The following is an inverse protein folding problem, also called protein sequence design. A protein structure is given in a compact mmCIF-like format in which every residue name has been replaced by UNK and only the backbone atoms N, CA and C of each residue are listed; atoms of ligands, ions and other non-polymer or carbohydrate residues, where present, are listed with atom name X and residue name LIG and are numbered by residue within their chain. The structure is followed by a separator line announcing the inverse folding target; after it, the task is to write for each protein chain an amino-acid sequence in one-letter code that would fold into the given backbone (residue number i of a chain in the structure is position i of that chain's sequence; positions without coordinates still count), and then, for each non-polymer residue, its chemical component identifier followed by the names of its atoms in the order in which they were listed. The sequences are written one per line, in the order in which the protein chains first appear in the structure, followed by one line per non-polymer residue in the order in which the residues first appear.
data_IF_109711908841
#
_entry.id   IF_109711908841
#
_cell.length_a   1.000
_cell.length_b   1.000
_cell.length_c   1.000
_cell.angle_alpha   90.00
_cell.angle_beta   90.00
_cell.angle_gamma   90.00
#
_symmetry.space_group_name_H-M   'P 1'
#
loop_
_entity.id
_entity.type
_entity.pdbx_description
1 polymer ?
#
# COMPACT_ATOMS: atom_id res chain seq x y z
N UNK A 1 14.55 2.86 -13.99
CA UNK A 1 15.46 2.11 -12.95
C UNK A 1 14.26 2.36 -11.31
N UNK A 2 14.51 2.85 -11.00
CA UNK A 2 13.52 3.17 -9.77
C UNK A 2 12.14 2.53 -9.69
N UNK A 3 11.03 2.58 -11.10
CA UNK A 3 9.79 2.01 -10.75
C UNK A 3 10.11 0.73 -11.55
N UNK A 4 10.80 -0.09 -11.77
CA UNK A 4 10.74 -1.07 -12.07
C UNK A 4 11.52 -2.07 -11.02
N UNK A 5 12.28 -1.43 -10.29
CA UNK A 5 13.14 -1.99 -8.96
C UNK A 5 11.47 -1.72 -7.93
N UNK A 6 10.66 -0.78 -7.91
CA UNK A 6 9.44 -1.01 -6.92
C UNK A 6 8.48 -1.69 -7.53
N UNK A 7 8.62 -2.73 -8.69
CA UNK A 7 7.45 -3.95 -8.79
C UNK A 7 8.21 -4.66 -8.79
N UNK A 8 9.08 -5.08 -9.33
CA UNK A 8 9.43 -6.53 -8.88
C UNK A 8 10.37 -6.62 -7.58
N UNK A 9 10.12 -5.42 -6.66
CA UNK A 9 10.53 -5.85 -4.83
C UNK A 9 9.03 -7.12 -4.36
N UNK A 10 7.93 -6.63 -5.01
CA UNK A 10 7.27 -7.66 -5.01
C UNK A 10 6.73 -8.70 -5.28
N UNK A 11 7.60 -9.29 -6.53
CA UNK A 11 7.93 -10.59 -7.36
C UNK A 11 8.61 -11.61 -6.97
N UNK A 12 9.98 -10.61 -6.80
CA UNK A 12 11.63 -10.68 -6.48
C UNK A 12 12.09 -11.04 -4.97
N UNK A 13 12.55 -12.06 -4.52
CA UNK A 13 13.37 -12.38 -3.42
C UNK A 13 13.97 -11.37 -3.49
N UNK A 14 14.83 -10.35 -2.74
CA UNK A 14 15.94 -9.65 -2.68
C UNK A 14 15.94 -8.75 -1.44
N UNK A 15 17.16 -8.95 -0.81
CA UNK A 15 17.56 -7.85 0.35
C UNK A 15 17.65 -6.49 0.12
N UNK A 16 17.23 -5.49 0.93
CA UNK A 16 16.61 -4.38 1.34
C UNK A 16 18.12 -3.41 0.68
N UNK A 17 19.45 -4.26 0.83
CA UNK A 17 20.67 -3.69 0.46
C UNK A 17 21.13 -3.41 -0.86
N UNK A 18 20.38 -4.39 -1.42
CA UNK A 18 19.99 -4.17 -3.10
C UNK A 18 19.56 -3.29 -3.70
N UNK A 19 18.97 -2.37 -2.80
CA UNK A 19 18.35 -1.34 -3.13
C UNK A 19 18.51 -0.18 -3.24
N UNK A 20 19.70 -0.04 -2.07
CA UNK A 20 20.43 1.14 -1.65
C UNK A 20 20.90 2.15 -2.57
N UNK A 21 21.57 1.59 -4.15
CA UNK A 21 22.59 2.22 -4.59
C UNK A 21 21.60 3.45 -5.26
N UNK A 22 20.02 2.96 -5.28
CA UNK A 22 19.67 4.18 -5.75
C UNK A 22 18.86 5.38 -5.21
N UNK A 23 19.00 4.89 -3.78
CA UNK A 23 19.13 6.73 -2.68
C UNK A 23 20.23 8.04 -3.00
N UNK A 24 21.39 6.93 -3.79
CA UNK A 24 22.37 7.75 -4.17
C UNK A 24 22.12 8.53 -5.47
N UNK A 25 21.29 8.15 -6.19
CA UNK A 25 20.70 8.71 -7.11
C UNK A 25 19.79 9.50 -7.18
N UNK A 26 18.74 9.82 -6.12
CA UNK A 26 18.16 10.43 -5.19
C UNK A 26 18.42 11.48 -4.22
N UNK A 27 19.35 11.78 -4.03
CA UNK A 27 20.34 12.54 -3.61
C UNK A 27 20.43 14.52 -4.37
N UNK A 28 19.61 15.15 -4.42
CA UNK A 28 19.32 16.06 -5.14
C UNK A 28 19.64 17.20 -4.03
N UNK A 29 20.15 17.03 -2.91
CA UNK A 29 20.25 18.12 -1.97
C UNK A 29 21.01 19.33 -2.46
N UNK A 30 20.13 20.60 -2.93
CA UNK A 30 20.89 21.64 -3.09
C UNK A 30 20.48 22.55 -4.18
N UNK A 31 19.74 22.03 -5.41
CA UNK A 31 18.93 22.53 -6.52
C UNK A 31 17.88 23.11 -6.53
N UNK A 32 17.90 24.75 -6.38
CA UNK A 32 16.88 25.30 -6.81
C UNK A 32 15.26 24.92 -7.36
N UNK A 33 15.33 24.18 -8.35
CA UNK A 33 14.47 23.63 -9.19
C UNK A 33 14.67 21.67 -8.88
N UNK A 34 13.41 21.09 -8.78
CA UNK A 34 13.31 19.71 -9.00
C UNK A 34 13.68 19.23 -10.12
N UNK A 35 14.15 18.49 -11.06
CA UNK A 35 14.59 17.85 -12.09
C UNK A 35 13.56 16.80 -12.19
N UNK A 36 12.74 17.15 -12.84
CA UNK A 36 11.64 15.69 -12.99
C UNK A 36 11.81 14.37 -14.07
N UNK A 37 12.36 13.19 -13.32
CA UNK A 37 12.12 12.54 -13.89
C UNK A 37 11.16 12.10 -15.27
N UNK A 38 11.52 11.76 -16.77
CA UNK A 38 10.90 11.40 -17.50
C UNK A 38 9.14 10.52 -17.40
N UNK A 39 10.15 9.79 -16.64
CA UNK A 39 8.71 8.69 -16.01
C UNK A 39 8.55 8.72 -14.58
N UNK A 40 9.11 8.71 -13.58
CA UNK A 40 8.85 8.49 -12.29
C UNK A 40 8.38 10.19 -11.68
N UNK A 41 8.34 11.29 -12.55
CA UNK A 41 8.53 13.06 -12.35
C UNK A 41 9.25 13.18 -11.01
N UNK A 42 8.51 13.47 -10.45
CA UNK A 42 8.93 14.23 -8.56
C UNK A 42 8.78 13.10 -7.87
N UNK A 43 8.17 11.80 -8.11
CA UNK A 43 8.27 10.62 -7.21
C UNK A 43 9.37 9.60 -7.12
N UNK A 44 10.39 9.68 -7.80
CA UNK A 44 11.51 8.93 -8.15
C UNK A 44 11.88 8.03 -6.70
N UNK A 45 11.93 9.31 -5.58
CA UNK A 45 12.54 8.72 -4.43
C UNK A 45 11.30 7.96 -3.66
N UNK A 46 10.27 7.84 -3.42
CA UNK A 46 8.89 7.21 -3.21
C UNK A 46 8.98 6.03 -3.78
N UNK A 47 9.14 5.82 -5.08
CA UNK A 47 9.72 4.55 -5.81
C UNK A 47 10.57 3.65 -5.07
N UNK A 48 11.94 4.34 -4.51
CA UNK A 48 12.68 3.51 -4.28
C UNK A 48 12.36 3.25 -2.97
N UNK A 49 11.95 3.87 -2.05
CA UNK A 49 10.92 3.46 -0.65
C UNK A 49 10.11 2.85 -0.56
N UNK A 50 8.94 2.74 -1.75
CA UNK A 50 7.95 1.68 -2.03
C UNK A 50 9.01 0.20 -2.25
N UNK A 51 10.12 0.38 -3.05
CA UNK A 51 10.62 -0.73 -3.17
C UNK A 51 11.25 -1.68 -2.09
N UNK A 52 11.85 -0.89 -1.06
CA UNK A 52 12.25 -1.32 0.00
C UNK A 52 10.77 -1.93 1.07
N UNK A 53 9.76 -1.26 0.89
CA UNK A 53 8.80 -1.89 1.77
C UNK A 53 8.15 -3.20 1.33
N UNK A 54 8.22 -3.44 -0.34
CA UNK A 54 7.56 -3.96 -1.21
C UNK A 54 9.06 -5.38 -0.63
N UNK A 55 10.49 -5.57 -0.75
CA UNK A 55 11.11 -5.99 -0.28
C UNK A 55 11.05 -6.85 1.03
N UNK A 56 10.74 -5.76 2.07
CA UNK A 56 10.58 -6.28 3.38
C UNK A 56 9.58 -6.94 3.33
N UNK A 57 8.28 -6.39 3.15
CA UNK A 57 7.36 -7.07 2.96
C UNK A 57 7.59 -8.77 2.41
N UNK A 58 7.95 -9.08 1.35
CA UNK A 58 8.62 -10.71 0.82
C UNK A 58 9.13 -11.20 1.36
N UNK A 59 10.10 -10.41 2.09
CA UNK A 59 11.21 -11.60 3.33
C UNK A 59 10.17 -11.81 4.58
N UNK A 60 9.81 -11.01 5.17
CA UNK A 60 8.53 -10.83 6.04
C UNK A 60 7.26 -12.56 5.65
N UNK A 61 6.61 -12.32 4.67
CA UNK A 61 6.24 -13.16 3.86
C UNK A 61 6.65 -14.44 4.35
N UNK A 62 8.08 -14.58 3.28
CA UNK A 62 8.48 -16.01 3.22
C UNK A 62 9.21 -16.64 4.94
N UNK A 63 9.53 -15.98 5.49
CA UNK A 63 9.62 -16.07 7.43
C UNK A 63 8.16 -16.51 7.78
N UNK A 64 7.06 -15.61 7.77
CA UNK A 64 6.00 -16.22 8.32
C UNK A 64 5.49 -17.92 7.53
N UNK A 65 6.01 -18.10 6.71
CA UNK A 65 5.79 -19.35 5.87
C UNK A 65 6.76 -20.38 6.14
N UNK A 66 7.66 -20.35 6.62
CA UNK A 66 8.58 -20.95 7.40
C UNK A 66 8.52 -21.60 8.34
N UNK A 67 8.15 -23.44 8.32
CA UNK A 67 8.41 -24.10 9.64
C UNK A 67 9.22 -24.36 10.10
N UNK A 68 9.50 -23.12 11.23
CA UNK A 68 11.00 -23.24 12.20
C UNK A 68 10.83 -24.45 13.70
N UNK A 69 11.94 -25.17 13.42
CA UNK A 69 12.32 -25.98 14.48
C UNK A 69 12.46 -25.02 15.61
N UNK A 70 11.76 -25.79 17.23
CA UNK A 70 12.57 -24.85 18.19
C UNK A 70 13.53 -24.58 18.44
N UNK A 71 15.12 -25.94 17.63
CA UNK A 71 15.92 -24.85 18.18
C UNK A 71 16.71 -23.64 17.42
N UNK A 72 16.10 -22.70 16.40
CA UNK A 72 16.18 -22.01 15.67
C UNK A 72 15.30 -20.55 15.73
N UNK A 73 14.30 -21.11 16.96
CA UNK A 73 13.17 -19.45 17.10
C UNK A 73 13.71 -18.01 17.67
N UNK A 74 15.28 -18.19 18.51
CA UNK A 74 16.11 -17.42 18.70
C UNK A 74 16.78 -16.27 17.10
N UNK A 75 16.78 -17.47 16.92
CA UNK A 75 17.20 -16.75 15.17
C UNK A 75 16.73 -15.87 14.76
N UNK A 76 15.22 -16.66 14.21
CA UNK A 76 13.85 -16.21 13.93
C UNK A 76 13.60 -15.10 14.27
N UNK A 77 13.38 -14.88 15.20
CA UNK A 77 12.91 -13.70 16.50
C UNK A 77 13.90 -12.74 15.88
N UNK A 78 15.05 -12.74 15.91
CA UNK A 78 16.28 -11.80 15.99
C UNK A 78 15.74 -10.65 14.99
N UNK A 79 15.69 -11.62 13.36
CA UNK A 79 15.67 -11.61 12.23
C UNK A 79 14.20 -10.89 11.73
N UNK A 80 13.18 -10.90 12.76
CA UNK A 80 12.07 -10.11 12.34
C UNK A 80 11.69 -9.25 12.88
N UNK A 81 13.00 -9.30 14.43
CA UNK A 81 13.04 -7.97 14.79
C UNK A 81 13.97 -6.87 14.18
N UNK A 82 14.95 -7.30 13.09
CA UNK A 82 15.95 -6.53 12.38
C UNK A 82 14.80 -6.15 10.75
N UNK A 83 14.14 -6.58 10.37
CA UNK A 83 13.15 -6.41 9.80
C UNK A 83 12.22 -5.06 9.98
N UNK A 84 11.87 -5.30 11.39
CA UNK A 84 10.70 -4.60 12.24
C UNK A 84 11.75 -2.81 12.51
N UNK A 85 13.03 -3.41 12.48
CA UNK A 85 13.85 -2.13 12.56
C UNK A 85 14.00 -1.78 11.26
N UNK A 86 14.37 -1.84 10.07
CA UNK A 86 14.21 -1.36 8.86
C UNK A 86 12.99 -1.31 8.26
N UNK A 87 12.10 -1.60 8.76
CA UNK A 87 10.68 -1.23 8.18
C UNK A 87 10.51 0.27 9.22
N UNK A 88 10.73 0.11 10.42
CA UNK A 88 10.44 1.79 10.98
C UNK A 88 11.45 3.14 10.39
N UNK A 89 12.84 2.35 10.31
CA UNK A 89 13.25 3.38 9.19
C UNK A 89 12.64 4.14 7.48
N UNK A 90 12.19 3.01 7.08
CA UNK A 90 10.94 3.56 5.95
C UNK A 90 10.27 3.99 6.11
N UNK A 91 9.14 4.50 7.19
CA UNK A 91 8.24 4.57 7.74
C UNK A 91 8.71 5.84 8.39
N UNK A 92 10.04 5.94 8.85
CA UNK A 92 9.80 7.50 9.17
C UNK A 92 10.28 8.61 7.78
N UNK A 93 11.27 8.10 7.50
CA UNK A 93 11.68 8.84 6.27
C UNK A 93 9.86 9.16 5.51
N UNK A 94 9.13 8.03 4.70
CA UNK A 94 8.29 8.18 4.50
C UNK A 94 7.17 9.23 4.87
N UNK A 95 7.14 9.28 6.04
CA UNK A 95 6.33 10.24 7.17
C UNK A 95 6.78 11.32 7.02
N UNK A 96 8.30 11.94 7.05
CA UNK A 96 9.12 13.62 7.45
C UNK A 96 8.70 13.56 5.87
N UNK A 97 8.62 12.75 4.69
CA UNK A 97 8.91 12.99 3.20
C UNK A 97 7.20 14.76 2.60
N UNK A 98 8.16 15.25 2.52
CA UNK A 98 7.47 16.64 2.05
C UNK A 98 7.44 16.75 0.18
N UNK A 99 6.22 16.48 -0.24
CA UNK A 99 5.97 17.12 -1.54
C UNK A 99 6.51 18.29 -2.07
N UNK A 100 7.42 18.52 -2.89
CA UNK A 100 7.28 19.74 -3.66
C UNK A 100 6.30 20.66 -4.17
N UNK A 101 6.49 22.21 -3.64
CA UNK A 101 5.47 22.84 -3.86
C UNK A 101 6.06 22.88 -5.83
N UNK A 102 4.62 23.45 -6.31
CA UNK A 102 5.00 23.35 -7.83
C UNK A 102 5.63 24.55 -8.37
N UNK A 103 6.10 25.90 -7.79
CA UNK A 103 6.84 26.21 -8.28
C UNK A 103 8.43 25.96 -8.13
N UNK A 104 8.72 24.61 -7.13
CA UNK A 104 10.26 24.13 -7.88
C UNK A 104 10.13 23.21 -8.34
N UNK A 105 9.19 22.56 -8.90
CA UNK A 105 8.79 21.89 -10.23
C UNK A 105 8.71 22.35 -11.47
N UNK A 106 9.82 21.67 -12.38
CA UNK A 106 9.86 22.30 -13.85
C UNK A 106 8.88 22.16 -14.05
N UNK A 107 8.07 22.77 -14.96
CA UNK A 107 6.74 22.81 -16.21
C UNK A 107 7.53 21.80 -17.27
N UNK A 108 6.25 20.52 -16.90
CA UNK A 108 6.40 19.60 -17.96
C UNK A 108 6.15 19.69 -19.50
N UNK A 109 5.89 20.53 -19.46
CA UNK A 109 5.72 21.07 -21.27
C UNK A 109 4.12 20.00 -21.95
N UNK A 110 3.58 18.97 -21.32
CA UNK A 110 2.84 18.16 -21.15
C UNK A 110 1.26 18.25 -20.64
N UNK A 111 0.33 19.21 -21.53
CA UNK A 111 -0.91 19.49 -20.90
C UNK A 111 -1.77 18.23 -20.63
N UNK A 112 -1.22 16.79 -20.37
CA UNK A 112 -2.23 16.14 -20.14
C UNK A 112 -1.20 15.11 -18.51
N UNK A 113 0.06 15.99 -18.57
CA UNK A 113 0.40 15.98 -16.99
C UNK A 113 0.99 17.14 -16.50
N UNK A 114 0.07 17.85 -15.96
CA UNK A 114 0.38 18.90 -15.11
C UNK A 114 1.10 18.52 -13.28
N UNK A 115 1.83 19.46 -13.35
CA UNK A 115 2.71 19.40 -12.12
C UNK A 115 1.71 18.93 -11.13
N UNK A 116 0.38 19.18 -11.19
CA UNK A 116 -0.65 19.20 -9.94
C UNK A 116 -0.95 17.71 -10.20
N UNK A 117 -1.22 16.91 -10.94
CA UNK A 117 -1.20 15.57 -11.35
C UNK A 117 0.10 14.62 -10.95
N UNK A 118 1.34 15.28 -11.12
CA UNK A 118 2.53 14.56 -10.55
C UNK A 118 2.64 14.62 -9.07
N UNK A 119 2.32 16.10 -8.56
CA UNK A 119 2.24 15.91 -6.86
C UNK A 119 0.97 15.06 -6.27
N UNK A 120 -0.12 15.03 -6.65
CA UNK A 120 -0.83 14.40 -6.34
C UNK A 120 -0.26 12.53 -6.64
N UNK A 121 0.03 12.32 -7.82
CA UNK A 121 0.56 10.87 -8.06
C UNK A 121 1.72 10.94 -6.74
N UNK A 122 2.84 11.90 -6.48
CA UNK A 122 3.43 11.71 -5.35
C UNK A 122 3.01 11.01 -3.97
N UNK A 123 1.60 11.78 -3.57
CA UNK A 123 1.40 11.73 -2.36
C UNK A 123 0.55 10.08 -2.25
N UNK A 124 0.09 9.57 -3.85
CA UNK A 124 -0.66 8.05 -3.77
C UNK A 124 0.64 7.07 -3.50
N UNK A 125 1.91 7.15 -4.17
CA UNK A 125 3.06 6.64 -3.97
C UNK A 125 3.18 6.10 -2.27
N UNK A 126 3.59 7.90 -1.67
CA UNK A 126 3.97 7.66 -0.74
C UNK A 126 2.93 7.04 0.82
N UNK A 127 1.70 7.21 0.48
CA UNK A 127 0.37 6.42 1.08
C UNK A 127 0.52 4.49 0.46
N UNK A 128 0.79 4.46 -0.73
CA UNK A 128 0.83 3.30 -1.22
C UNK A 128 1.87 2.65 -0.18
N UNK A 129 3.17 2.80 -0.38
CA UNK A 129 4.01 2.82 0.55
C UNK A 129 3.99 2.69 2.14
N UNK A 130 3.45 3.56 2.52
CA UNK A 130 2.97 3.35 4.08
C UNK A 130 1.87 1.84 4.12
N UNK A 131 0.74 2.10 2.88
CA UNK A 131 -0.08 0.87 3.22
C UNK A 131 0.31 -0.72 3.04
N UNK A 132 1.86 -0.71 2.39
CA UNK A 132 2.02 -2.02 1.97
C UNK A 132 2.91 -2.25 3.46
N UNK A 133 3.55 -1.29 3.96
CA UNK A 133 4.71 -0.98 5.13
C UNK A 133 3.21 -2.16 6.31
N UNK A 134 2.15 -1.51 6.40
CA UNK A 134 1.42 -1.61 7.33
C UNK A 134 0.59 -2.82 7.68
N UNK A 135 0.52 -3.11 6.51
CA UNK A 135 0.08 -4.23 6.22
C UNK A 135 0.23 -5.45 6.78
N UNK A 136 2.25 -5.29 6.41
CA UNK A 136 2.63 -6.61 6.52
C UNK A 136 3.44 -6.33 8.09
N UNK A 137 3.25 -5.11 8.62
CA UNK A 137 3.76 -4.85 10.27
C UNK A 137 3.24 -4.15 10.78
N UNK A 138 2.22 -4.49 11.63
CA UNK A 138 0.89 -3.99 12.35
C UNK A 138 1.94 -3.68 13.36
N UNK A 139 3.15 -4.22 14.07
CA UNK A 139 3.58 -3.71 15.16
C UNK A 139 3.94 -2.33 14.75
N UNK A 140 4.28 -1.97 13.67
CA UNK A 140 4.51 -0.10 13.60
C UNK A 140 3.03 0.49 14.11
N UNK A 141 1.91 0.19 14.05
CA UNK A 141 0.92 1.00 14.64
C UNK A 141 0.97 0.80 16.44
N UNK A 142 1.54 0.16 16.83
CA UNK A 142 2.14 -0.04 18.24
C UNK A 142 3.18 0.93 18.80
N UNK A 143 2.88 1.72 19.87
CA UNK A 143 3.89 2.62 20.78
C UNK A 143 3.81 0.78 21.10
N UNK A 144 5.76 0.77 21.86
CA UNK A 144 5.49 -0.19 23.06
C UNK A 144 4.98 -0.31 24.14
N UNK A 145 3.51 -0.33 24.26
CA UNK A 145 2.78 -0.35 25.27
C UNK A 145 2.45 -2.18 25.60
N UNK A 146 3.23 -3.02 26.82
CA UNK A 146 2.30 -3.78 27.42
C UNK A 146 1.45 -4.84 26.61
N UNK A 147 2.16 -5.70 25.89
CA UNK A 147 2.35 -7.33 26.10
C UNK A 147 0.47 -7.88 25.35
N UNK A 148 -0.62 -7.09 25.09
CA UNK A 148 -1.93 -7.66 24.95
C UNK A 148 -2.62 -7.11 23.84
N UNK A 149 -2.70 -7.57 22.88
CA UNK A 149 -3.44 -6.93 21.78
C UNK A 149 -4.80 -7.17 21.75
N UNK A 150 -5.54 -6.19 21.77
CA UNK A 150 -6.87 -6.38 22.17
C UNK A 150 -7.92 -6.14 21.04
N UNK A 151 -8.93 -6.83 21.09
CA UNK A 151 -10.25 -6.81 19.78
C UNK A 151 -10.29 -5.67 19.73
N UNK A 152 -10.35 -4.30 20.01
CA UNK A 152 -10.33 -3.13 19.97
C UNK A 152 -9.09 -2.63 18.74
N UNK A 153 -8.02 -2.97 19.41
CA UNK A 153 -6.73 -2.47 18.57
C UNK A 153 -7.00 -3.28 16.94
N UNK A 154 -7.21 -4.75 17.08
CA UNK A 154 -7.42 -5.11 15.78
C UNK A 154 -8.44 -4.31 15.21
N UNK A 155 -9.48 -3.54 15.77
CA UNK A 155 -10.51 -3.16 14.83
C UNK A 155 -10.07 -1.60 14.29
N UNK A 156 -9.30 -0.84 15.39
CA UNK A 156 -8.83 0.02 15.28
C UNK A 156 -7.78 -0.57 13.43
N UNK A 157 -7.19 -1.13 13.63
CA UNK A 157 -5.74 -1.35 12.93
C UNK A 157 -6.87 -1.31 11.71
N UNK A 158 -7.50 -1.89 11.35
CA UNK A 158 -8.49 -2.67 10.07
C UNK A 158 -8.73 -1.14 9.48
N UNK A 159 -9.60 -0.76 10.59
CA UNK A 159 -9.89 0.50 9.68
C UNK A 159 -9.30 1.85 9.44
N UNK A 160 -7.94 1.65 10.26
CA UNK A 160 -6.77 2.67 9.34
C UNK A 160 -6.37 2.36 8.31
N UNK A 161 -6.19 1.06 7.95
CA UNK A 161 -5.52 0.23 6.59
C UNK A 161 -6.54 0.90 5.33
N UNK A 162 -8.68 0.60 5.86
CA UNK A 162 -9.16 1.28 5.44
C UNK A 162 -9.14 2.76 4.74
N UNK A 163 -8.30 3.41 5.71
CA UNK A 163 -8.76 4.76 6.00
C UNK A 163 -7.62 5.18 4.70
N UNK A 164 -6.44 4.66 4.74
CA UNK A 164 -5.07 4.94 4.22
C UNK A 164 -5.85 4.42 2.15
N UNK A 165 -5.99 3.34 2.20
CA UNK A 165 -6.52 2.50 1.42
C UNK A 165 -8.03 3.64 0.22
N UNK A 166 -8.32 3.86 1.14
CA UNK A 166 -10.01 5.14 0.75
C UNK A 166 -8.98 6.40 0.07
N UNK A 167 -8.09 6.69 1.15
CA UNK A 167 -7.34 8.02 0.89
C UNK A 167 -6.74 7.76 -0.25
N UNK A 168 -6.31 6.69 -0.68
CA UNK A 168 -5.44 6.61 -2.27
C UNK A 168 -6.63 6.90 -3.47
N UNK A 169 -7.19 6.02 -3.14
CA UNK A 169 -8.23 5.98 -4.45
C UNK A 169 -9.23 7.43 -4.40
N UNK A 170 -9.42 8.02 -3.32
CA UNK A 170 -9.95 9.59 -3.58
C UNK A 170 -9.32 10.23 -4.05
N UNK A 171 -7.47 10.27 -3.92
CA UNK A 171 -6.58 11.58 -4.56
C UNK A 171 -6.72 10.59 -6.07
N UNK A 172 -7.08 9.27 -6.47
CA UNK A 172 -6.87 8.94 -7.54
C UNK A 172 -8.24 9.35 -8.34
N UNK A 173 -9.41 9.23 -8.16
CA UNK A 173 -10.63 9.84 -8.28
C UNK A 173 -10.54 11.49 -9.10
N UNK A 174 -9.74 12.12 -8.21
CA UNK A 174 -9.55 13.42 -8.60
C UNK A 174 -9.27 13.46 -9.60
N UNK A 175 -8.19 12.67 -10.44
CA UNK A 175 -7.12 12.78 -11.41
C UNK A 175 -8.32 12.29 -12.64
N UNK A 176 -8.49 12.65 -13.82
CA UNK A 176 -8.61 12.57 -15.00
C UNK A 176 -8.03 11.56 -15.50
N UNK A 177 -8.95 10.58 -16.14
CA UNK A 177 -8.50 9.50 -16.62
C UNK A 177 -7.80 9.40 -17.98
N UNK A 178 -7.65 10.77 -18.82
CA UNK A 178 -6.73 11.30 -19.35
C UNK A 178 -5.42 11.58 -19.42
N UNK A 179 -5.46 11.24 -18.20
CA UNK A 179 -3.79 12.22 -17.85
C UNK A 179 -2.80 10.89 -18.16
N UNK A 180 -1.97 11.32 -18.22
CA UNK A 180 -0.37 10.32 -18.03
C UNK A 180 0.31 9.81 -17.19
N UNK A 181 -0.50 10.47 -16.19
CA UNK A 181 0.15 9.77 -14.51
C UNK A 181 -0.57 8.11 -14.25
N UNK A 182 -2.07 8.08 -14.87
CA UNK A 182 -3.09 7.13 -14.92
C UNK A 182 -1.98 5.62 -15.25
N UNK A 183 -1.23 6.05 -16.08
CA UNK A 183 -0.62 4.48 -16.88
C UNK A 183 0.20 4.14 -15.05
N UNK A 184 0.71 4.78 -14.04
CA UNK A 184 1.58 4.36 -13.08
C UNK A 184 0.60 4.12 -12.20
N UNK A 185 -0.88 4.23 -11.72
CA UNK A 185 -1.62 3.40 -11.12
C UNK A 185 -1.82 2.33 -10.76
N UNK A 186 -1.39 1.43 -11.46
CA UNK A 186 -1.48 -0.12 -11.19
C UNK A 186 -1.47 -0.90 -10.52
N UNK A 187 0.20 -0.52 -9.48
CA UNK A 187 0.36 -1.02 -8.48
C UNK A 187 -0.28 -0.23 -7.22
N UNK A 188 -0.87 1.14 -7.20
CA UNK A 188 -1.63 1.69 -6.05
C UNK A 188 -2.44 1.11 -6.16
N UNK A 189 -3.44 0.55 -7.25
CA UNK A 189 -5.15 0.74 -7.25
C UNK A 189 -4.69 -1.36 -7.06
N UNK A 190 -3.97 -2.00 -7.02
CA UNK A 190 -3.81 -3.14 -6.30
C UNK A 190 -3.70 -3.37 -5.19
N UNK A 191 -2.63 -2.25 -4.53
CA UNK A 191 -2.54 -2.40 -2.83
C UNK A 191 -3.66 -1.52 -2.45
N UNK A 192 -4.28 -0.70 -2.87
CA UNK A 192 -5.59 0.20 -2.21
C UNK A 192 -6.45 -0.80 -2.40
N UNK A 193 -6.91 -0.91 -3.74
CA UNK A 193 -8.46 -2.38 -4.15
C UNK A 193 -8.11 -3.64 -2.92
N UNK A 194 -6.99 -3.99 -2.72
CA UNK A 194 -6.98 -5.41 -2.39
C UNK A 194 -7.21 -5.16 -0.77
N UNK A 195 -6.95 -4.13 -0.12
CA UNK A 195 -7.49 -3.57 1.13
C UNK A 195 -9.09 -3.60 1.59
N UNK A 196 -9.32 -3.24 0.22
CA UNK A 196 -11.02 -3.22 0.65
C UNK A 196 -11.82 -4.48 0.78
N UNK A 197 -11.37 -5.20 1.74
CA UNK A 197 -11.73 -6.39 2.71
C UNK A 197 -13.03 -5.91 3.51
N UNK A 198 -14.13 -6.82 3.08
CA UNK A 198 -15.28 -6.56 4.68
C UNK A 198 -14.31 -7.05 6.28
N UNK A 199 -15.31 -6.60 6.60
CA UNK A 199 -14.73 -6.72 8.32
C UNK A 199 -16.21 -6.90 8.99
N UNK A 200 -15.90 -7.74 9.69
CA UNK A 200 -16.81 -8.26 10.69
C UNK A 200 -17.78 -7.05 11.27
N UNK A 201 -19.27 -7.05 10.88
CA UNK A 201 -19.70 -5.62 10.89
C UNK A 201 -20.86 -6.58 12.26
N UNK A 202 -19.95 -6.93 13.46
CA UNK A 202 -20.77 -7.19 14.59
C UNK A 202 -20.44 -5.77 15.36
N UNK A 203 -21.70 -4.89 14.77
CA UNK A 203 -22.50 -3.84 15.57
C UNK A 203 -21.62 -2.80 15.68
N UNK A 204 -21.64 -2.09 14.94
CA UNK A 204 -21.42 -0.21 15.41
C UNK A 204 -22.17 0.42 16.41
N UNK A 205 -21.69 -0.45 17.41
CA UNK A 205 -22.29 1.06 18.79
C UNK A 205 -21.55 2.03 18.57
N UNK A 206 -22.10 3.05 17.70
CA UNK A 206 -21.76 4.34 18.24
C UNK A 206 -21.61 4.73 19.55
N UNK A 207 -19.96 4.77 19.40
CA UNK A 207 -19.53 4.86 21.35
C UNK A 207 -19.71 6.55 21.48
N UNK A 208 -21.14 6.72 22.13
CA UNK A 208 -21.08 8.06 22.32
C UNK A 208 -20.18 8.87 24.11
N UNK A 209 -19.23 8.61 23.51
CA UNK A 209 -17.91 9.08 23.83
C UNK A 209 -17.20 10.50 23.31
N UNK A 210 -17.05 11.68 24.06
CA UNK A 210 -17.32 12.59 24.05
C UNK A 210 -15.70 12.70 23.60
N UNK A 211 -14.92 12.45 22.88
CA UNK A 211 -13.03 12.87 22.67
C UNK A 211 -13.44 12.84 21.05
N UNK A 212 -11.89 14.02 20.72
CA UNK A 212 -11.66 14.09 19.33
C UNK A 212 -11.28 12.66 18.69
N UNK A 213 -10.50 11.88 19.29
CA UNK A 213 -10.49 10.34 18.28
C UNK A 213 -12.10 9.35 17.94
N UNK A 214 -12.86 9.88 19.00
CA UNK A 214 -14.33 9.38 19.00
C UNK A 214 -14.68 9.53 17.12
N UNK A 215 -14.98 11.15 17.55
CA UNK A 215 -15.15 12.00 16.09
C UNK A 215 -14.28 11.55 14.73
N UNK A 216 -12.97 11.55 14.59
CA UNK A 216 -12.07 10.46 13.72
C UNK A 216 -12.99 9.40 13.33
N UNK A 217 -12.80 8.23 14.60
CA UNK A 217 -13.43 7.04 14.35
C UNK A 217 -15.01 7.04 13.47
N UNK A 218 -15.42 7.93 13.89
CA UNK A 218 -17.15 7.88 13.60
C UNK A 218 -16.97 8.35 12.06
N UNK A 219 -16.30 9.43 11.61
CA UNK A 219 -15.83 9.97 10.15
C UNK A 219 -15.46 8.65 9.55
N UNK A 220 -14.63 7.66 10.15
CA UNK A 220 -13.80 6.78 9.60
C UNK A 220 -15.07 5.51 9.82
N UNK A 221 -15.90 5.31 10.45
CA UNK A 221 -16.81 4.09 10.35
C UNK A 221 -17.78 4.61 8.62
N UNK A 222 -18.39 6.23 8.89
CA UNK A 222 -19.06 6.47 7.38
C UNK A 222 -18.56 5.82 6.58
N UNK A 223 -17.43 6.75 6.12
CA UNK A 223 -16.41 6.17 4.91
C UNK A 223 -16.42 4.56 4.67
N UNK A 224 -16.31 3.90 5.79
CA UNK A 224 -16.28 2.31 5.77
C UNK A 224 -17.59 1.80 5.59
N UNK A 225 -18.78 1.78 5.55
CA UNK A 225 -20.07 1.63 5.58
C UNK A 225 -20.43 0.61 3.93
N UNK A 226 -21.42 -0.21 4.07
CA UNK A 226 -21.30 -1.27 3.52
C UNK A 226 -21.42 -0.77 1.82
N UNK A 227 -22.04 0.43 1.59
CA UNK A 227 -22.56 1.24 0.48
C UNK A 227 -21.25 1.94 0.38
N UNK A 228 -20.43 2.76 1.04
CA UNK A 228 -19.28 3.33 0.17
C UNK A 228 -18.46 2.29 0.23
N UNK A 229 -18.27 1.05 0.56
CA UNK A 229 -17.26 -0.33 0.01
C UNK A 229 -17.68 -0.93 -0.98
N UNK A 230 -18.53 -0.98 -1.25
CA UNK A 230 -19.35 -1.36 -2.59
C UNK A 230 -18.63 -0.12 -3.81
N UNK A 231 -19.07 0.99 -3.45
CA UNK A 231 -18.61 1.98 -4.38
C UNK A 231 -17.10 1.95 -4.93
N UNK A 232 -16.15 2.01 -3.77
CA UNK A 232 -14.76 1.95 -3.91
C UNK A 232 -14.34 0.62 -4.44
N UNK A 233 -14.89 -0.48 -4.72
CA UNK A 233 -14.54 -1.56 -5.56
C UNK A 233 -15.14 -1.69 -6.57
N UNK A 234 -15.89 -1.09 -6.80
CA UNK A 234 -16.81 -0.21 -8.17
C UNK A 234 -15.74 0.45 -8.87
N UNK A 235 -15.55 1.38 -7.98
CA UNK A 235 -14.33 2.40 -8.60
C UNK A 235 -12.57 2.07 -9.10
N UNK A 236 -12.71 0.65 -8.44
CA UNK A 236 -11.19 0.07 -8.43
C UNK A 236 -11.15 -1.08 -10.17
N UNK A 237 -12.66 -1.32 -10.08
CA UNK A 237 -12.99 -1.97 -11.58
C UNK A 237 -12.74 -0.94 -12.72
N UNK A 238 -13.83 0.29 -12.45
CA UNK A 238 -13.51 1.07 -13.81
C UNK A 238 -12.77 1.00 -14.17
N UNK A 239 -11.67 2.24 -13.32
CA UNK A 239 -10.34 2.69 -13.21
C UNK A 239 -9.35 1.12 -14.06
N UNK A 240 -9.28 0.19 -12.96
CA UNK A 240 -8.33 -0.72 -13.46
C UNK A 240 -8.64 -1.31 -15.15
N UNK A 241 -10.43 -0.85 -15.43
CA UNK A 241 -10.45 -1.63 -16.95
C UNK A 241 -10.10 0.01 -17.82
N UNK A 242 -10.03 0.55 -17.48
CA UNK A 242 -10.00 2.39 -18.08
C UNK A 242 -7.81 2.11 -18.48
N UNK A 243 -7.25 1.74 -17.86
CA UNK A 243 -5.72 1.64 -17.42
C UNK A 243 -5.50 0.65 -18.72
N UNK A 244 -6.41 -0.48 -18.38
CA UNK A 244 -6.13 -1.79 -19.09
C UNK A 244 -6.50 -1.42 -21.12
N UNK A 245 -7.31 -0.58 -21.20
CA UNK A 245 -8.29 0.03 -22.31
C UNK A 245 -7.09 0.92 -23.11
N UNK A 246 -6.69 1.78 -22.24
CA UNK A 246 -5.22 3.05 -22.42
C UNK A 246 -3.87 1.77 -22.84
N UNK A 247 -3.21 1.19 -21.93
CA UNK A 247 -2.36 0.73 -21.89
C UNK A 247 -2.00 -0.79 -23.19
N UNK A 248 -3.23 -1.46 -23.15
CA UNK A 248 -3.26 -2.85 -23.99
C UNK A 248 -2.63 -4.49 -23.46
N UNK A 249 -2.35 -3.74 -21.86
CA UNK A 249 -1.19 -4.98 -21.22
C UNK A 249 -2.21 -6.23 -20.38
N UNK A 250 -1.74 -7.48 -21.11
CA UNK A 250 -2.66 -8.70 -19.88
C UNK A 250 -2.42 -8.59 -18.83
N UNK A 251 -0.67 -7.94 -18.35
CA UNK A 251 -0.28 -7.50 -16.99
C UNK A 251 -1.65 -6.94 -16.08
N UNK A 252 -2.37 -5.77 -16.70
CA UNK A 252 -3.49 -5.33 -16.49
C UNK A 252 -4.84 -6.15 -15.66
N UNK A 253 -5.02 -6.87 -16.67
CA UNK A 253 -5.89 -8.11 -16.53
C UNK A 253 -5.64 -8.83 -15.26
N UNK A 254 -4.54 -9.34 -15.77
CA UNK A 254 -4.01 -10.09 -13.95
C UNK A 254 -4.38 -9.64 -13.14
N UNK A 255 -3.63 -8.08 -13.13
CA UNK A 255 -3.71 -7.25 -11.91
C UNK A 255 -5.33 -7.29 -11.27
N UNK A 256 -6.31 -6.97 -11.83
CA UNK A 256 -7.62 -7.04 -11.49
C UNK A 256 -8.11 -8.57 -11.57
N UNK A 257 -7.71 -9.15 -11.47
CA UNK A 257 -7.74 -10.52 -11.29
C UNK A 257 -7.10 -10.97 -10.00
N UNK A 258 -5.85 -10.54 -9.43
CA UNK A 258 -5.49 -10.66 -8.14
C UNK A 258 -6.72 -9.70 -7.43
N UNK A 259 -6.69 -8.61 -7.37
CA UNK A 259 -7.78 -7.78 -6.66
C UNK A 259 -9.14 -8.69 -6.25
N UNK A 260 -9.73 -9.04 -7.62
CA UNK A 260 -10.71 -9.88 -7.35
C UNK A 260 -10.72 -11.06 -6.45
N UNK A 261 -9.83 -11.72 -6.71
CA UNK A 261 -9.92 -13.04 -5.88
C UNK A 261 -9.13 -12.86 -4.34
N UNK A 262 -8.37 -11.57 -4.42
CA UNK A 262 -8.33 -10.89 -2.96
C UNK A 262 -9.88 -11.03 -2.47
N UNK A 263 -10.85 -9.95 -3.07
CA UNK A 263 -11.84 -9.87 -2.43
C UNK A 263 -12.83 -11.10 -2.23
N UNK A 264 -12.64 -12.21 -2.80
CA UNK A 264 -13.39 -13.23 -2.95
C UNK A 264 -12.91 -13.90 -2.13
N UNK A 265 -11.84 -14.39 -1.67
CA UNK A 265 -11.23 -14.85 -0.51
C UNK A 265 -11.12 -14.44 0.86
N UNK A 266 -11.35 -13.18 1.02
CA UNK A 266 -11.62 -12.17 2.23
C UNK A 266 -13.16 -12.68 2.67
N UNK A 267 -14.11 -11.95 1.36
CA UNK A 267 -15.28 -12.18 2.01
C UNK A 267 -15.67 -13.77 2.70
N UNK A 268 -14.60 -14.88 1.68
CA UNK A 268 -15.47 -16.53 2.42
C UNK A 268 -14.44 -16.51 3.40
N UNK A 269 -13.88 -16.11 4.18
CA UNK A 269 -12.97 -16.05 4.95
C UNK A 269 -13.83 -15.21 6.14
N UNK A 270 -14.92 -14.09 5.68
CA UNK A 270 -15.90 -13.77 6.79
C UNK A 270 -17.14 -14.74 7.17
N UNK A 271 -17.38 -15.16 5.74
CA UNK A 271 -18.80 -16.54 5.98
C UNK A 271 -18.46 -17.20 6.62
N UNK A 272 -17.22 -18.03 6.55
CA UNK A 272 -16.78 -19.07 7.14
C UNK A 272 -16.49 -19.49 8.99
N UNK A 273 -16.78 -17.82 9.19
CA UNK A 273 -16.85 -18.02 10.93
C UNK A 273 -15.05 -18.57 11.49
N UNK A 274 -14.16 -18.71 10.94
CA UNK A 274 -13.24 -18.92 11.29
C UNK A 274 -12.62 -18.33 11.99
N UNK A 275 -13.03 -18.33 13.47
CA UNK A 275 -12.40 -17.95 15.24
C UNK A 275 -11.24 -17.48 15.10
N UNK A 276 -10.22 -18.57 14.59
CA UNK A 276 -8.76 -18.94 14.55
C UNK A 276 -7.84 -17.38 13.81
N UNK A 277 -8.60 -17.03 12.86
CA UNK A 277 -8.18 -15.90 11.59
C UNK A 277 -8.76 -14.33 11.79
N UNK A 278 -9.06 -14.46 12.87
CA UNK A 278 -9.28 -13.17 13.34
C UNK A 278 -8.13 -12.18 13.27
N UNK A 279 -8.05 -11.64 12.49
CA UNK A 279 -7.60 -10.75 11.99
C UNK A 279 -6.30 -10.10 10.60
N UNK A 280 -6.16 -10.84 10.41
CA UNK A 280 -5.14 -11.17 9.32
C UNK A 280 -5.61 -11.03 8.27
N UNK A 281 -5.11 -9.65 7.53
CA UNK A 281 -5.31 -9.21 6.17
C UNK A 281 -5.03 -10.24 5.08
N UNK A 282 -6.07 -10.59 3.94
CA UNK A 282 -5.54 -11.41 2.91
C UNK A 282 -4.29 -10.59 2.34
N UNK A 283 -3.32 -11.16 2.11
CA UNK A 283 -2.23 -10.00 1.25
C UNK A 283 -2.53 -10.65 -0.20
N UNK A 284 -2.39 -9.23 -0.80
CA UNK A 284 -2.50 -9.59 -2.13
C UNK A 284 -1.26 -10.11 -3.28
N UNK A 285 -0.10 -10.03 -2.62
CA UNK A 285 1.23 -10.96 -2.79
C UNK A 285 1.00 -12.10 -2.62
N UNK A 286 0.41 -13.04 -1.38
CA UNK A 286 0.29 -14.52 -1.46
C UNK A 286 -0.79 -14.79 -2.23
N UNK A 287 -1.98 -13.81 -2.97
CA UNK A 287 -2.79 -14.18 -3.55
C UNK A 287 -2.05 -14.74 -5.06
N UNK A 288 -1.61 -13.27 -5.29
CA UNK A 288 -1.02 -13.23 -6.51
C UNK A 288 0.38 -14.84 -7.04
N UNK A 289 1.16 -15.23 -5.83
CA UNK A 289 2.21 -16.27 -5.87
C UNK A 289 1.14 -17.88 -5.86
N UNK A 290 0.41 -17.73 -5.02
CA UNK A 290 -0.93 -19.11 -4.44
C UNK A 290 -1.41 -19.02 -6.03
N UNK A 291 -1.71 -17.84 -6.65
CA UNK A 291 -2.87 -18.39 -7.71
C UNK A 291 -1.83 -18.09 -9.10
N UNK A 292 -0.47 -17.99 -9.09
CA UNK A 292 0.72 -17.97 -9.98
C UNK A 292 0.14 -16.71 -11.06
N UNK A 293 0.27 -15.50 -10.29
CA UNK A 293 -0.44 -14.85 -10.95
C UNK A 293 1.13 -13.20 -10.91
N UNK A 294 1.93 -14.04 -10.67
CA UNK A 294 3.48 -12.72 -10.99
C UNK A 294 3.40 -12.67 -11.98
N UNK A 295 2.91 -12.66 -13.02
CA UNK A 295 2.30 -12.27 -14.08
C UNK A 295 2.16 -10.52 -14.70
N UNK A 296 2.61 -10.38 -13.61
CA UNK A 296 1.27 -8.81 -13.48
C UNK A 296 1.96 -7.66 -14.13
N UNK A 297 3.97 -7.58 -14.11
CA UNK A 297 5.06 -6.62 -14.33
C UNK A 297 5.57 -7.34 -15.50
N UNK A 298 5.36 -7.98 -16.31
CA UNK A 298 5.85 -8.62 -17.65
C UNK A 298 6.34 -10.19 -17.56
#
# INVERSE_FOLDING_TARGET
MAYWEAMASFVMDQPIQSISYLLQICDQTGTEKTLSNPWTGISTLLFVYLAQAGALGRQRSIIRKLTVPTSTTVIHENFLEELLVQARGVEDVLLDYKIPLADRVEETGDGLTPVSHLQKMAQVYRLTALLELYRVFPELFHEKSSGEVSISDFKSFKSRILAIAIGILTIISTIPASSGVNVLFCLPMIAAGSALQLTDSQQTDFSHGSSRGSLCNDLMAIFIQDDGHAHWREFVQERMNSIHNHVGLSGVTRASEVIEKTWLSADIQVFANESDSIGEFILWTDVMTDGRLETIFG
#
